data_IF_605639388199
#
_entry.id   IF_605639388199
#
_cell.length_a   1.000
_cell.length_b   1.000
_cell.length_c   1.000
_cell.angle_alpha   90.00
_cell.angle_beta   90.00
_cell.angle_gamma   90.00
#
_symmetry.space_group_name_H-M   'P 1'
#
loop_
_entity.id
_entity.type
_entity.pdbx_description
1 polymer ?
#
# COMPACT_ATOMS: atom_id res chain seq x y z
N UNK A 1 -5.82 -35.96 -25.01
CA UNK A 1 -4.65 -35.74 -24.22
C UNK A 1 -4.08 -36.62 -23.36
N UNK A 2 -2.90 -35.88 -23.39
CA UNK A 2 -1.58 -37.21 -23.35
C UNK A 2 -0.61 -36.68 -21.79
N UNK A 3 -0.30 -37.25 -21.14
CA UNK A 3 0.93 -36.77 -20.48
C UNK A 3 2.53 -37.20 -20.97
N UNK A 4 3.15 -35.85 -20.62
CA UNK A 4 4.69 -36.22 -21.36
C UNK A 4 5.16 -36.19 -19.70
N UNK A 5 6.28 -37.57 -19.56
CA UNK A 5 6.82 -37.94 -18.80
C UNK A 5 8.47 -37.33 -18.65
N UNK A 6 8.76 -36.14 -17.83
CA UNK A 6 10.08 -35.73 -17.62
C UNK A 6 11.00 -36.50 -17.18
N UNK A 7 10.72 -37.50 -16.54
CA UNK A 7 11.72 -38.63 -16.06
C UNK A 7 12.62 -38.32 -14.80
N UNK A 8 13.34 -38.67 -14.64
CA UNK A 8 14.27 -38.46 -13.10
C UNK A 8 14.63 -36.90 -12.98
N UNK A 9 15.04 -36.38 -14.07
CA UNK A 9 15.61 -35.27 -14.07
C UNK A 9 14.64 -33.88 -14.90
N UNK A 10 13.58 -34.66 -14.91
CA UNK A 10 12.56 -33.49 -16.05
C UNK A 10 11.21 -33.25 -15.84
N UNK A 11 10.75 -32.27 -16.19
CA UNK A 11 9.37 -31.63 -15.33
C UNK A 11 8.49 -32.49 -16.52
N UNK A 12 7.72 -32.80 -15.82
CA UNK A 12 6.57 -34.04 -16.27
C UNK A 12 4.94 -32.97 -16.28
N UNK A 13 4.66 -33.04 -17.88
CA UNK A 13 3.31 -32.05 -17.50
C UNK A 13 1.87 -33.35 -18.56
N UNK A 14 1.17 -32.57 -18.30
CA UNK A 14 -0.20 -32.56 -19.43
C UNK A 14 -0.23 -32.00 -20.04
N UNK A 15 -1.23 -32.27 -21.73
CA UNK A 15 -1.09 -32.07 -22.43
C UNK A 15 -1.91 -32.28 -23.56
N UNK A 16 -3.13 -31.41 -23.93
CA UNK A 16 -4.14 -31.26 -24.91
C UNK A 16 -4.11 -30.79 -26.07
N UNK A 17 -4.13 -31.90 -27.01
CA UNK A 17 -4.43 -31.04 -28.35
C UNK A 17 -5.43 -30.32 -28.53
N UNK A 18 -5.93 -29.26 -29.43
CA UNK A 18 -7.25 -28.83 -29.72
C UNK A 18 -6.75 -28.88 -31.63
N UNK A 19 -6.15 -29.97 -32.30
CA UNK A 19 -5.94 -29.88 -33.89
C UNK A 19 -5.02 -28.86 -34.04
N UNK A 20 -4.95 -28.19 -33.51
CA UNK A 20 -3.86 -26.32 -34.05
C UNK A 20 -2.78 -26.58 -33.46
N UNK A 21 -3.17 -26.55 -32.16
CA UNK A 21 -1.73 -26.94 -31.32
C UNK A 21 -1.74 -27.34 -29.52
N UNK A 22 -0.95 -27.47 -29.49
CA UNK A 22 -0.68 -28.14 -27.97
C UNK A 22 -1.02 -27.21 -26.91
N UNK A 23 -1.31 -27.57 -26.18
CA UNK A 23 -1.60 -26.81 -24.75
C UNK A 23 -1.48 -27.53 -23.51
N UNK A 24 -0.85 -26.97 -22.56
CA UNK A 24 -0.50 -27.38 -21.38
C UNK A 24 -1.64 -27.38 -20.17
N UNK A 25 -2.09 -28.41 -19.92
CA UNK A 25 -3.33 -28.64 -18.57
C UNK A 25 -2.67 -27.99 -17.18
N UNK A 26 -1.26 -29.29 -17.25
CA UNK A 26 -0.75 -28.96 -15.85
C UNK A 26 0.79 -29.24 -16.18
N UNK A 27 1.53 -28.75 -15.58
CA UNK A 27 3.06 -28.74 -15.05
C UNK A 27 3.41 -29.25 -13.64
N UNK A 28 4.32 -29.88 -13.39
CA UNK A 28 4.88 -30.39 -12.13
C UNK A 28 5.72 -29.28 -11.57
N UNK A 29 5.88 -29.38 -10.95
CA UNK A 29 6.70 -27.55 -10.11
C UNK A 29 8.41 -28.10 -10.75
N UNK A 30 8.88 -26.97 -10.62
CA UNK A 30 10.35 -27.13 -11.19
C UNK A 30 11.22 -27.20 -10.38
N UNK A 31 12.42 -28.20 -10.41
CA UNK A 31 13.62 -28.59 -9.63
C UNK A 31 14.27 -27.12 -8.79
N UNK A 32 14.17 -26.01 -9.16
CA UNK A 32 14.27 -24.92 -8.41
C UNK A 32 13.57 -23.92 -7.32
N UNK A 33 12.49 -24.47 -7.86
CA UNK A 33 11.41 -23.83 -6.85
C UNK A 33 10.57 -24.31 -5.95
N UNK A 34 10.66 -26.13 -6.14
CA UNK A 34 9.84 -26.91 -5.68
C UNK A 34 9.73 -26.79 -4.02
N UNK A 35 9.28 -26.20 -2.88
CA UNK A 35 8.72 -26.27 -1.75
C UNK A 35 8.73 -27.68 -1.01
N UNK A 36 8.28 -28.33 -2.04
CA UNK A 36 8.62 -30.15 -1.80
C UNK A 36 9.92 -30.67 -1.59
N UNK A 37 10.43 -30.64 -0.36
CA UNK A 37 12.05 -30.91 0.08
C UNK A 37 11.37 -32.66 0.31
N UNK A 38 12.27 -33.47 -0.17
CA UNK A 38 12.17 -34.62 0.43
C UNK A 38 12.38 -35.89 -1.11
N UNK A 39 12.14 -36.90 -1.05
CA UNK A 39 11.83 -38.30 -2.16
C UNK A 39 11.23 -37.87 -3.08
N UNK A 40 10.12 -36.35 -3.37
CA UNK A 40 9.72 -36.20 -4.48
C UNK A 40 9.95 -35.01 -5.29
N UNK A 41 11.57 -34.92 -5.29
CA UNK A 41 11.97 -34.23 -6.21
C UNK A 41 11.60 -34.08 -7.86
N UNK A 42 11.40 -35.29 -8.03
CA UNK A 42 10.88 -34.98 -9.86
C UNK A 42 9.53 -35.83 -9.43
N UNK A 43 8.28 -35.61 -9.30
CA UNK A 43 7.18 -36.25 -9.14
C UNK A 43 6.81 -36.35 -10.70
N UNK A 44 6.73 -37.70 -10.99
CA UNK A 44 6.45 -38.67 -12.47
C UNK A 44 4.52 -38.12 -12.40
N UNK A 45 4.32 -38.25 -13.31
CA UNK A 45 2.77 -38.45 -14.11
C UNK A 45 3.15 -40.41 -14.57
N UNK A 46 2.60 -40.92 -13.82
CA UNK A 46 2.36 -42.72 -14.29
C UNK A 46 1.17 -42.95 -14.95
N UNK A 47 -0.04 -42.20 -14.41
CA UNK A 47 -1.23 -42.62 -14.92
C UNK A 47 -2.45 -41.58 -15.37
N UNK A 48 -2.67 -41.49 -16.56
CA UNK A 48 -3.96 -40.69 -16.95
C UNK A 48 -5.39 -41.03 -16.78
N UNK A 49 -6.65 -40.85 -16.54
CA UNK A 49 -7.85 -41.70 -16.73
C UNK A 49 -9.04 -40.25 -16.69
N UNK A 50 -9.41 -40.50 -17.52
CA UNK A 50 -10.73 -39.42 -17.93
C UNK A 50 -12.19 -40.24 -17.62
N UNK A 51 -12.69 -39.50 -16.59
CA UNK A 51 -14.01 -40.44 -15.95
C UNK A 51 -15.07 -39.18 -16.89
N UNK A 52 -16.07 -40.25 -17.36
CA UNK A 52 -17.26 -38.86 -17.90
C UNK A 52 -18.69 -38.99 -16.38
N UNK A 53 -18.83 -38.12 -15.73
CA UNK A 53 -19.67 -38.80 -14.94
C UNK A 53 -21.27 -37.96 -15.34
N UNK A 54 -22.08 -38.99 -15.84
CA UNK A 54 -23.18 -38.69 -16.24
C UNK A 54 -24.33 -38.51 -15.16
N UNK A 55 -25.19 -37.65 -15.44
CA UNK A 55 -26.65 -36.94 -14.79
C UNK A 55 -27.06 -35.66 -14.79
N UNK A 56 -27.33 -34.77 -13.43
CA UNK A 56 -27.67 -33.68 -13.86
C UNK A 56 -26.51 -32.94 -13.01
N UNK A 57 -25.66 -33.69 -12.11
CA UNK A 57 -24.43 -32.86 -11.99
C UNK A 57 -23.09 -33.66 -12.78
N UNK A 58 -23.66 -33.56 -14.27
CA UNK A 58 -22.38 -34.61 -14.86
C UNK A 58 -21.66 -33.53 -14.95
N UNK A 59 -20.08 -34.21 -14.80
CA UNK A 59 -18.71 -33.56 -14.72
C UNK A 59 -18.05 -34.25 -15.90
N UNK A 60 -17.16 -34.33 -16.30
CA UNK A 60 -15.83 -34.54 -16.81
C UNK A 60 -14.50 -34.31 -15.93
N UNK A 61 -14.14 -35.41 -15.36
CA UNK A 61 -13.03 -35.88 -14.52
C UNK A 61 -11.73 -36.38 -15.45
N UNK A 62 -10.96 -35.19 -15.75
CA UNK A 62 -9.25 -35.99 -15.42
C UNK A 62 -8.73 -36.08 -14.00
N UNK A 63 -8.40 -37.66 -14.05
CA UNK A 63 -7.57 -37.97 -12.91
C UNK A 63 -6.01 -38.45 -13.08
N UNK A 64 -5.31 -38.24 -12.28
CA UNK A 64 -3.89 -38.45 -13.06
C UNK A 64 -2.97 -38.62 -11.39
N UNK A 65 -2.51 -39.72 -11.38
CA UNK A 65 -0.93 -39.74 -10.37
C UNK A 65 0.47 -38.70 -10.94
N UNK A 66 0.59 -37.61 -9.62
CA UNK A 66 1.55 -37.19 -9.54
C UNK A 66 2.61 -37.38 -8.31
N UNK A 67 4.09 -38.30 -8.72
CA UNK A 67 4.43 -38.39 -7.43
C UNK A 67 3.87 -39.38 -6.32
N UNK A 68 3.14 -40.10 -6.61
CA UNK A 68 2.68 -41.23 -6.18
C UNK A 68 0.93 -40.57 -5.62
N UNK A 69 0.48 -39.41 -5.42
CA UNK A 69 -0.44 -38.64 -5.42
C UNK A 69 -1.34 -38.65 -6.25
N UNK A 70 -2.81 -38.92 -6.27
CA UNK A 70 -3.52 -38.96 -7.32
C UNK A 70 -4.47 -37.56 -7.21
N UNK A 71 -4.40 -36.57 -8.38
CA UNK A 71 -4.72 -35.38 -8.78
C UNK A 71 -5.69 -35.46 -9.49
N UNK A 72 -6.72 -33.99 -9.65
CA UNK A 72 -8.04 -34.22 -10.80
C UNK A 72 -8.37 -32.77 -10.87
N UNK A 73 -8.50 -33.00 -12.24
CA UNK A 73 -9.33 -31.32 -13.02
C UNK A 73 -10.72 -31.60 -13.47
N UNK A 74 -11.34 -31.27 -13.03
CA UNK A 74 -12.62 -30.89 -13.36
C UNK A 74 -12.98 -29.83 -14.81
N UNK A 75 -13.65 -31.05 -16.15
CA UNK A 75 -13.97 -30.29 -17.29
C UNK A 75 -14.93 -30.07 -17.45
N UNK A 76 -15.43 -28.34 -18.32
CA UNK A 76 -16.38 -28.34 -18.56
C UNK A 76 -17.22 -29.52 -19.15
N UNK A 77 -18.51 -29.37 -18.93
CA UNK A 77 -19.61 -30.41 -20.22
C UNK A 77 -20.02 -29.70 -21.14
N UNK A 78 -20.33 -28.79 -21.13
CA UNK A 78 -21.35 -27.97 -22.31
C UNK A 78 -20.77 -26.86 -22.98
N UNK A 79 -19.74 -26.53 -22.57
CA UNK A 79 -19.17 -24.84 -23.54
C UNK A 79 -17.86 -25.11 -23.43
N UNK A 80 -16.61 -24.88 -24.25
CA UNK A 80 -14.96 -24.81 -24.18
C UNK A 80 -15.04 -23.49 -23.51
N UNK A 81 -15.81 -22.64 -22.70
CA UNK A 81 -15.49 -21.27 -21.79
C UNK A 81 -16.18 -22.09 -20.72
N UNK A 82 -15.14 -22.23 -19.85
CA UNK A 82 -15.30 -23.07 -18.15
C UNK A 82 -16.56 -21.59 -17.79
N UNK A 83 -16.12 -20.19 -17.78
CA UNK A 83 -17.34 -19.09 -16.84
C UNK A 83 -18.88 -19.57 -17.52
N UNK A 84 -19.27 -20.15 -18.51
CA UNK A 84 -20.78 -20.56 -18.81
C UNK A 84 -21.10 -22.03 -18.21
N UNK A 85 -20.57 -22.44 -17.58
CA UNK A 85 -20.58 -24.35 -17.19
C UNK A 85 -20.82 -23.53 -15.55
N UNK A 86 -22.23 -24.23 -15.50
CA UNK A 86 -22.54 -24.06 -14.07
C UNK A 86 -22.52 -25.06 -13.02
N UNK A 87 -21.82 -26.58 -14.02
CA UNK A 87 -21.27 -27.86 -13.14
C UNK A 87 -20.31 -27.27 -12.65
N UNK A 88 -19.60 -26.53 -12.38
CA UNK A 88 -17.70 -26.29 -12.21
C UNK A 88 -18.34 -25.46 -11.04
N UNK A 89 -17.26 -26.05 -10.07
CA UNK A 89 -17.12 -24.83 -8.71
C UNK A 89 -16.32 -24.37 -8.39
N UNK A 90 -15.48 -24.07 -10.16
CA UNK A 90 -14.49 -22.81 -9.86
C UNK A 90 -14.84 -21.75 -10.04
N UNK A 91 -14.67 -21.01 -8.65
CA UNK A 91 -14.89 -19.74 -8.94
C UNK A 91 -13.68 -18.63 -9.26
N UNK A 92 -13.89 -18.39 -10.18
CA UNK A 92 -12.85 -17.54 -10.98
C UNK A 92 -12.54 -16.28 -9.80
N UNK A 93 -10.94 -16.28 -9.52
CA UNK A 93 -10.23 -15.60 -8.49
C UNK A 93 -9.67 -14.47 -9.55
N UNK A 94 -9.82 -13.44 -9.49
CA UNK A 94 -8.54 -12.29 -9.95
C UNK A 94 -8.41 -11.32 -8.66
N UNK A 95 -6.97 -11.36 -8.81
CA UNK A 95 -6.77 -10.21 -7.76
C UNK A 95 -5.25 -9.27 -8.41
N UNK A 96 -5.72 -7.65 -8.16
CA UNK A 96 -4.61 -7.10 -8.69
C UNK A 96 -3.58 -6.03 -7.32
N UNK A 97 -2.57 -6.43 -7.26
CA UNK A 97 -1.56 -6.08 -6.06
C UNK A 97 -0.80 -4.88 -6.59
N UNK A 98 -1.24 -3.44 -5.68
CA UNK A 98 -0.66 -2.39 -5.89
C UNK A 98 0.75 -2.18 -5.45
N UNK A 99 1.64 -1.30 -5.81
CA UNK A 99 2.54 -1.68 -5.60
C UNK A 99 2.72 -1.26 -4.10
N UNK A 100 3.95 -1.02 -3.44
CA UNK A 100 4.13 -0.59 -2.00
C UNK A 100 3.94 0.97 -1.62
N UNK A 101 2.84 1.17 -0.79
CA UNK A 101 2.55 2.62 -0.89
C UNK A 101 3.31 2.86 0.61
N UNK A 102 4.02 4.66 0.63
CA UNK A 102 4.58 5.08 1.51
C UNK A 102 4.09 6.41 1.82
N UNK A 103 3.17 6.87 1.38
CA UNK A 103 2.60 8.34 1.42
C UNK A 103 3.55 9.22 1.66
N UNK A 104 4.36 9.05 1.00
CA UNK A 104 5.63 10.09 0.43
C UNK A 104 6.74 10.41 1.41
N UNK A 105 6.43 9.13 2.67
CA UNK A 105 7.47 9.35 3.93
C UNK A 105 8.09 8.00 4.35
N UNK A 106 8.88 7.47 3.47
CA UNK A 106 9.19 6.11 3.83
C UNK A 106 9.92 6.05 5.18
N UNK A 107 10.40 6.73 5.67
CA UNK A 107 11.51 6.52 6.84
C UNK A 107 10.22 6.94 8.24
N UNK A 108 8.98 7.33 8.38
CA UNK A 108 8.20 7.49 9.37
C UNK A 108 6.93 6.45 9.60
N UNK A 109 7.35 6.45 10.70
CA UNK A 109 5.93 5.18 11.41
C UNK A 109 4.45 6.14 11.06
N UNK A 110 3.34 5.27 10.48
CA UNK A 110 2.20 5.91 10.09
C UNK A 110 0.75 5.33 10.76
N UNK A 111 -0.19 5.35 10.68
CA UNK A 111 -1.41 4.84 11.00
C UNK A 111 -2.18 4.71 9.37
N UNK A 112 -2.31 3.87 9.20
CA UNK A 112 -3.08 3.02 8.37
C UNK A 112 -5.06 2.94 8.84
N UNK A 113 -5.39 4.26 8.84
CA UNK A 113 -7.04 4.05 8.88
C UNK A 113 -8.28 3.20 8.39
N UNK A 114 -8.20 4.30 6.99
CA UNK A 114 -9.36 3.26 5.79
C UNK A 114 -8.73 3.28 4.37
N UNK A 115 -9.11 1.91 3.29
CA UNK A 115 -9.05 1.81 2.44
C UNK A 115 -10.77 2.63 1.97
N UNK A 116 -10.75 2.98 0.42
CA UNK A 116 -11.80 3.01 0.01
C UNK A 116 -11.67 3.03 -1.65
N UNK A 117 -12.44 1.97 -1.62
CA UNK A 117 -12.40 1.82 -3.42
C UNK A 117 -13.84 3.09 -3.72
N UNK A 118 -13.59 3.12 -5.19
CA UNK A 118 -14.08 4.03 -5.92
C UNK A 118 -14.82 3.11 -7.35
N UNK A 119 -16.22 2.88 -7.50
CA UNK A 119 -16.01 2.15 -8.32
C UNK A 119 -17.63 2.44 -9.31
N UNK A 120 -17.84 2.15 -10.74
CA UNK A 120 -18.92 2.17 -11.57
C UNK A 120 -20.08 0.85 -10.96
N UNK A 121 -19.30 -0.28 -11.35
CA UNK A 121 -20.45 -1.33 -11.57
C UNK A 121 -19.33 -2.56 -10.78
N UNK A 122 -20.00 -3.43 -9.25
CA UNK A 122 -19.50 -4.65 -9.29
C UNK A 122 -20.39 -5.63 -8.72
N UNK A 123 -19.74 -6.73 -9.42
CA UNK A 123 -20.43 -8.27 -9.49
C UNK A 123 -19.47 -9.04 -9.29
N UNK A 124 -20.26 -9.65 -8.04
CA UNK A 124 -19.10 -10.52 -7.59
C UNK A 124 -19.01 -10.17 -5.93
N UNK A 125 -17.91 -11.05 -5.42
CA UNK A 125 -17.00 -10.16 -4.50
C UNK A 125 -16.14 -9.64 -4.49
N UNK A 126 -15.95 -8.38 -3.75
CA UNK A 126 -15.03 -7.88 -3.90
C UNK A 126 -14.29 -7.21 -2.62
N UNK A 127 -12.76 -7.97 -2.27
CA UNK A 127 -11.95 -8.08 -1.19
C UNK A 127 -10.94 -6.95 -1.10
N UNK A 128 -10.73 -6.41 -0.09
CA UNK A 128 -9.27 -5.70 0.09
C UNK A 128 -8.33 -7.03 0.45
N UNK A 129 -7.43 -7.03 0.80
CA UNK A 129 -6.43 -7.52 1.51
C UNK A 129 -5.24 -6.42 1.82
N UNK A 130 -4.67 -6.67 2.75
CA UNK A 130 -3.80 -6.03 2.90
C UNK A 130 -1.99 -6.61 3.56
N UNK A 131 -1.14 -6.05 3.54
CA UNK A 131 0.30 -6.74 4.16
C UNK A 131 1.04 -4.58 4.56
N UNK A 132 1.20 -5.34 5.64
CA UNK A 132 2.26 -3.71 6.08
C UNK A 132 3.63 -4.21 6.52
N UNK A 133 4.45 -3.47 6.81
CA UNK A 133 6.26 -3.58 6.38
C UNK A 133 6.39 -5.01 5.57
N UNK A 134 5.83 -5.31 4.77
CA UNK A 134 5.62 -6.27 3.98
C UNK A 134 7.52 -6.74 3.53
N UNK A 135 7.35 -8.49 4.10
CA UNK A 135 8.19 -9.20 3.15
C UNK A 135 7.65 -9.93 2.35
N UNK A 136 8.01 -9.35 0.74
CA UNK A 136 7.15 -9.02 -0.48
C UNK A 136 7.05 -10.69 -0.90
N UNK A 137 8.18 -11.64 -0.11
CA UNK A 137 8.52 -12.89 -0.52
C UNK A 137 6.98 -14.14 0.19
N UNK A 138 6.48 -13.27 1.70
CA UNK A 138 6.51 -14.02 2.77
C UNK A 138 4.21 -14.66 2.54
N UNK A 139 3.97 -14.15 1.19
CA UNK A 139 2.40 -14.42 0.94
C UNK A 139 1.07 -14.55 2.33
N UNK A 140 1.59 -13.95 3.08
CA UNK A 140 0.70 -13.58 4.52
C UNK A 140 0.18 -12.28 4.13
N UNK A 141 -1.22 -12.42 3.47
CA UNK A 141 -2.02 -11.16 3.32
C UNK A 141 -3.14 -11.37 4.38
N UNK A 142 -3.66 -10.36 5.04
CA UNK A 142 -4.50 -9.69 6.14
C UNK A 142 -5.94 -9.28 5.54
N UNK A 143 -7.01 -9.98 5.65
CA UNK A 143 -8.33 -9.63 4.84
C UNK A 143 -8.83 -8.63 5.42
N UNK A 144 -9.07 -7.22 4.73
CA UNK A 144 -9.57 -6.11 5.61
C UNK A 144 -11.29 -6.37 4.96
N UNK A 145 -11.81 -6.59 6.24
CA UNK A 145 -13.73 -6.95 6.00
C UNK A 145 -14.34 -6.25 4.92
N UNK A 146 -15.65 -7.41 4.89
CA UNK A 146 -16.41 -7.14 3.48
C UNK A 146 -17.18 -6.04 3.80
N UNK A 147 -17.42 -5.10 3.55
CA UNK A 147 -18.24 -3.76 4.04
C UNK A 147 -18.76 -3.07 2.62
N UNK A 148 -19.91 -3.17 1.76
CA UNK A 148 -20.42 -1.68 1.32
C UNK A 148 -20.71 -2.08 -0.11
N UNK A 149 -21.37 -1.10 -0.67
CA UNK A 149 -22.39 -0.87 -1.91
C UNK A 149 -21.65 0.13 -2.80
N UNK A 150 -22.03 -0.22 -4.39
CA UNK A 150 -21.70 1.03 -5.46
C UNK A 150 -22.46 2.24 -4.74
N UNK A 151 -21.76 3.75 -5.32
CA UNK A 151 -20.09 3.46 -5.91
C UNK A 151 -19.11 3.54 -5.14
N UNK A 152 -19.14 3.24 -3.93
CA UNK A 152 -17.43 3.24 -3.13
C UNK A 152 -18.13 2.46 -1.75
N UNK A 153 -17.18 1.81 -1.53
CA UNK A 153 -17.29 0.90 -0.14
C UNK A 153 -15.70 1.06 0.29
N UNK A 154 -15.83 0.85 1.59
CA UNK A 154 -14.72 1.09 2.87
C UNK A 154 -14.07 0.24 3.68
N UNK A 155 -13.53 0.28 3.70
CA UNK A 155 -12.51 -0.98 4.49
C UNK A 155 -11.55 -0.67 5.90
N UNK A 156 -11.97 -1.08 6.77
CA UNK A 156 -11.38 -0.42 8.34
C UNK A 156 -10.07 -1.06 7.70
N UNK A 157 -8.58 -0.81 8.06
CA UNK A 157 -7.28 -1.23 7.99
C UNK A 157 -7.02 -1.17 9.39
N UNK A 158 -7.03 0.21 10.39
CA UNK A 158 -6.35 0.38 11.84
C UNK A 158 -5.54 -0.54 11.79
N UNK A 159 -4.10 -0.08 10.92
CA UNK A 159 -2.97 -0.36 11.47
C UNK A 159 -1.93 0.47 11.90
N UNK A 160 -1.44 0.39 12.87
CA UNK A 160 -0.65 1.55 13.35
C UNK A 160 0.53 1.00 13.65
N UNK A 161 1.79 2.08 13.85
CA UNK A 161 2.97 2.10 13.90
C UNK A 161 3.67 1.44 12.58
N UNK A 162 3.63 1.70 11.42
CA UNK A 162 3.56 0.78 9.81
C UNK A 162 4.12 1.55 9.18
N UNK A 163 5.52 1.67 8.08
CA UNK A 163 5.99 2.80 7.18
C UNK A 163 5.31 2.13 6.16
N UNK A 164 4.80 1.25 5.83
CA UNK A 164 4.60 0.58 4.37
C UNK A 164 3.68 -0.14 4.51
N UNK A 165 2.48 0.36 3.52
CA UNK A 165 1.49 -1.07 2.95
C UNK A 165 1.49 -1.14 1.55
N UNK A 166 1.53 -2.65 1.15
CA UNK A 166 1.14 -3.25 0.02
C UNK A 166 -0.43 -3.62 0.04
N UNK A 167 -1.38 -3.09 -0.66
CA UNK A 167 -2.73 -3.56 -0.93
C UNK A 167 -3.36 -4.74 -2.21
N UNK A 168 -3.58 -5.56 -1.98
CA UNK A 168 -4.62 -6.40 -3.21
C UNK A 168 -6.05 -6.32 -3.35
N UNK A 169 -6.23 -6.01 -4.68
CA UNK A 169 -7.91 -6.12 -4.73
C UNK A 169 -7.81 -7.54 -5.36
N UNK A 170 -8.91 -7.91 -4.60
CA UNK A 170 -9.03 -9.23 -5.09
C UNK A 170 -10.91 -9.19 -5.41
N UNK A 171 -11.32 -10.00 -6.54
CA UNK A 171 -12.37 -10.12 -7.39
C UNK A 171 -12.98 -11.81 -7.03
N UNK A 172 -13.95 -12.66 -6.50
CA UNK A 172 -14.30 -13.39 -6.69
C UNK A 172 -15.56 -13.81 -6.84
N UNK A 173 -16.29 -14.61 -7.90
CA UNK A 173 -17.61 -14.93 -7.46
C UNK A 173 -18.26 -15.95 -6.64
N UNK A 174 -16.99 -16.58 -5.87
CA UNK A 174 -17.61 -17.34 -5.05
C UNK A 174 -17.87 -16.47 -3.79
N UNK A 175 -19.16 -16.69 -2.79
CA UNK A 175 -19.22 -15.97 -1.40
C UNK A 175 -18.42 -17.14 -0.50
N UNK A 176 -16.77 -16.39 -0.17
CA UNK A 176 -15.95 -16.74 0.85
C UNK A 176 -17.05 -17.16 2.66
N UNK A 177 -18.27 -16.93 2.60
CA UNK A 177 -18.67 -16.83 3.47
C UNK A 177 -19.48 -18.41 3.49
N UNK A 178 -18.49 -19.73 3.92
CA UNK A 178 -19.10 -20.80 4.54
C UNK A 178 -20.03 -21.48 4.30
N UNK A 179 -20.31 -21.13 3.09
CA UNK A 179 -21.79 -21.93 2.75
C UNK A 179 -21.74 -22.75 1.04
N UNK A 180 -21.41 -23.75 1.19
CA UNK A 180 -20.75 -24.93 0.56
C UNK A 180 -22.34 -24.80 -0.96
N UNK A 181 -23.12 -24.10 -0.75
CA UNK A 181 -24.64 -24.18 -1.37
C UNK A 181 -24.96 -23.17 -2.36
N UNK A 182 -23.89 -22.08 -1.79
CA UNK A 182 -24.35 -20.47 -3.14
C UNK A 182 -23.85 -20.91 -4.14
N UNK A 183 -25.01 -20.92 -5.15
CA UNK A 183 -24.54 -21.02 -6.43
C UNK A 183 -24.01 -19.89 -6.91
N UNK A 184 -22.83 -20.40 -7.47
CA UNK A 184 -21.88 -19.51 -8.02
C UNK A 184 -22.47 -18.41 -9.12
N UNK A 185 -22.68 -16.73 -8.81
CA UNK A 185 -23.39 -15.80 -9.36
C UNK A 185 -22.73 -15.53 -10.65
N UNK A 186 -22.87 -15.78 -12.27
CA UNK A 186 -22.36 -15.61 -12.75
C UNK A 186 -21.51 -14.30 -12.93
N UNK A 187 -19.95 -14.45 -13.37
CA UNK A 187 -19.81 -13.01 -13.61
C UNK A 187 -20.30 -11.87 -14.06
N UNK A 188 -20.63 -10.93 -13.54
CA UNK A 188 -21.16 -9.86 -14.79
C UNK A 188 -19.82 -9.26 -15.27
N UNK A 189 -19.34 -9.21 -16.94
CA UNK A 189 -18.45 -9.35 -17.16
C UNK A 189 -17.69 -7.67 -16.97
N UNK A 190 -18.42 -6.67 -16.18
CA UNK A 190 -18.06 -5.44 -15.96
C UNK A 190 -17.40 -5.10 -14.21
N UNK A 191 -16.66 -5.59 -13.62
CA UNK A 191 -15.96 -4.81 -12.51
C UNK A 191 -14.83 -3.46 -13.05
N UNK A 192 -15.28 -2.35 -12.78
CA UNK A 192 -15.06 -1.38 -13.22
C UNK A 192 -15.09 0.03 -11.71
N UNK A 193 -12.97 -0.73 -11.47
CA UNK A 193 -12.91 -0.11 -9.87
C UNK A 193 -12.36 1.47 -10.62
N UNK A 194 -12.43 2.57 -10.59
CA UNK A 194 -12.21 3.83 -11.23
C UNK A 194 -10.73 4.06 -9.88
N UNK A 195 -10.69 3.96 -9.19
CA UNK A 195 -9.75 4.35 -7.68
C UNK A 195 -9.22 3.19 -6.72
N UNK A 196 -8.43 3.40 -6.08
CA UNK A 196 -8.51 3.08 -4.60
C UNK A 196 -7.74 4.40 -3.27
N UNK A 197 -8.19 4.45 -3.03
CA UNK A 197 -8.43 5.97 -1.58
C UNK A 197 -7.77 5.53 -0.55
N UNK A 198 -6.37 5.56 -0.11
CA UNK A 198 -5.92 5.61 1.44
C UNK A 198 -6.28 6.52 2.05
N UNK A 199 -6.61 6.35 3.18
CA UNK A 199 -6.60 7.62 4.18
C UNK A 199 -5.27 6.59 5.44
N UNK A 200 -4.47 7.60 5.30
CA UNK A 200 -2.86 7.54 6.26
C UNK A 200 -2.98 8.48 6.87
N UNK A 201 -2.25 8.59 7.94
CA UNK A 201 -1.34 9.75 8.27
C UNK A 201 -0.07 9.34 8.97
N UNK A 202 1.28 10.55 8.97
CA UNK A 202 2.49 10.29 9.52
C UNK A 202 2.39 11.35 10.29
N UNK A 203 2.76 11.12 11.80
CA UNK A 203 3.14 12.23 12.65
C UNK A 203 4.58 12.77 12.37
N UNK A 204 4.80 13.78 11.64
CA UNK A 204 6.53 14.02 11.67
C UNK A 204 6.81 14.50 13.10
N UNK A 205 7.54 14.16 13.49
CA UNK A 205 8.33 14.64 15.20
C UNK A 205 8.51 15.83 14.92
N UNK A 206 7.31 16.49 15.15
CA UNK A 206 7.48 17.92 15.64
C UNK A 206 8.52 17.65 17.16
N UNK A 207 10.19 17.86 17.29
CA UNK A 207 10.55 17.64 17.96
C UNK A 207 10.39 19.00 18.98
N UNK A 208 10.38 19.96 18.96
CA UNK A 208 10.42 21.03 19.46
C UNK A 208 9.87 22.46 18.37
N UNK A 209 8.96 23.32 18.79
CA UNK A 209 8.63 24.30 18.51
C UNK A 209 9.07 25.75 19.35
N UNK A 210 9.54 26.85 18.92
CA UNK A 210 9.87 27.82 19.95
C UNK A 210 9.00 28.98 19.24
N UNK A 211 8.38 29.77 20.05
CA UNK A 211 7.42 31.00 19.75
C UNK A 211 8.38 32.28 20.31
N UNK A 212 9.08 32.46 19.56
CA UNK A 212 9.88 33.93 19.74
C UNK A 212 9.36 35.36 19.03
N UNK A 213 9.23 35.97 20.33
CA UNK A 213 9.07 37.66 20.33
C UNK A 213 10.39 38.38 19.86
N UNK A 214 10.51 38.83 18.99
CA UNK A 214 11.17 40.23 18.72
C UNK A 214 10.80 41.40 18.80
N UNK A 215 11.52 42.18 19.53
CA UNK A 215 11.86 43.64 19.89
C UNK A 215 11.56 44.62 18.33
N UNK A 216 11.20 45.09 17.87
CA UNK A 216 11.51 45.61 16.82
C UNK A 216 11.64 47.34 17.28
N UNK A 217 12.83 47.86 17.18
CA UNK A 217 13.25 49.45 17.54
C UNK A 217 14.04 50.10 16.50
N UNK A 218 14.30 51.07 16.41
CA UNK A 218 15.56 51.87 15.44
C UNK A 218 16.59 52.18 16.38
N UNK A 219 16.30 52.08 17.68
CA UNK A 219 17.60 52.77 18.68
C UNK A 219 18.13 51.10 19.82
N UNK A 220 17.74 50.23 18.97
CA UNK A 220 18.71 49.22 19.53
C UNK A 220 20.19 49.09 19.53
N UNK A 221 20.81 48.75 20.71
CA UNK A 221 22.49 48.26 21.15
C UNK A 221 22.39 47.12 20.99
N UNK A 222 23.23 46.60 20.40
CA UNK A 222 23.91 44.97 20.99
C UNK A 222 24.10 45.40 22.31
N UNK A 223 24.44 44.03 23.23
CA UNK A 223 25.23 43.36 24.56
C UNK A 223 27.06 44.25 24.43
N UNK A 224 27.38 44.77 23.16
CA UNK A 224 28.82 45.47 23.45
C UNK A 224 28.90 46.93 23.24
N UNK A 225 27.59 47.22 22.94
CA UNK A 225 27.39 48.81 22.92
C UNK A 225 27.35 49.32 21.38
N UNK A 226 27.69 48.44 20.48
CA UNK A 226 27.69 49.02 19.23
C UNK A 226 26.02 49.29 18.34
N UNK A 227 25.58 49.62 17.72
CA UNK A 227 24.09 50.01 16.46
C UNK A 227 24.01 48.33 16.38
N UNK A 228 22.87 48.40 16.77
CA UNK A 228 22.28 46.70 16.17
C UNK A 228 21.87 46.97 15.05
N UNK A 229 21.25 45.68 14.37
CA UNK A 229 20.44 45.68 13.08
C UNK A 229 19.37 46.87 13.30
N UNK A 230 18.89 47.15 11.88
CA UNK A 230 17.60 48.24 11.85
C UNK A 230 16.39 47.04 12.09
N UNK A 231 15.20 47.53 12.36
CA UNK A 231 14.10 46.91 11.89
C UNK A 231 14.20 46.42 10.88
N UNK A 232 14.32 47.09 9.25
CA UNK A 232 13.85 46.90 8.20
C UNK A 232 14.79 45.24 8.10
N UNK A 233 15.78 46.01 8.62
CA UNK A 233 16.99 44.49 8.10
C UNK A 233 16.68 43.34 9.13
N UNK A 234 16.36 43.60 10.02
CA UNK A 234 15.65 42.65 11.17
C UNK A 234 14.02 41.22 10.31
N UNK A 235 13.17 42.25 9.89
CA UNK A 235 12.24 41.68 9.23
C UNK A 235 12.29 41.33 7.71
N UNK A 236 13.07 42.01 6.95
CA UNK A 236 13.62 41.39 5.35
C UNK A 236 14.44 39.81 5.69
N UNK A 237 15.29 40.08 7.07
CA UNK A 237 15.87 38.10 6.75
C UNK A 237 14.94 37.93 7.24
N UNK A 238 14.02 37.60 8.27
CA UNK A 238 13.22 37.07 8.83
C UNK A 238 12.23 36.49 7.76
N UNK A 239 11.47 37.09 6.45
CA UNK A 239 11.19 37.62 5.71
C UNK A 239 11.67 36.08 4.71
N UNK A 240 12.81 36.51 4.23
CA UNK A 240 13.67 35.87 3.48
C UNK A 240 14.05 34.70 3.95
N UNK A 241 14.08 34.11 5.09
CA UNK A 241 14.33 33.03 5.75
C UNK A 241 13.20 32.18 5.95
N UNK A 242 11.79 32.81 5.85
CA UNK A 242 10.39 32.28 6.00
C UNK A 242 10.03 31.96 4.75
N UNK A 243 10.60 32.77 3.59
CA UNK A 243 10.44 32.34 2.13
C UNK A 243 11.01 31.24 1.24
N UNK A 244 11.88 30.79 2.37
CA UNK A 244 12.94 30.08 1.84
C UNK A 244 12.80 28.43 2.70
N UNK A 245 12.76 27.60 1.85
CA UNK A 245 12.96 26.51 3.19
C UNK A 245 14.27 25.68 3.49
N UNK A 246 15.15 27.14 4.22
CA UNK A 246 16.28 26.67 4.77
C UNK A 246 16.40 26.28 6.03
N UNK A 247 17.69 25.24 6.34
CA UNK A 247 17.86 24.89 7.47
C UNK A 247 18.64 26.37 7.95
N UNK A 248 18.62 26.44 9.57
CA UNK A 248 19.10 27.42 10.23
C UNK A 248 19.24 26.91 11.71
N UNK A 249 20.57 27.25 12.12
CA UNK A 249 21.16 26.85 13.41
C UNK A 249 20.39 27.68 14.45
N UNK A 250 19.85 27.34 15.34
CA UNK A 250 19.52 28.13 16.42
C UNK A 250 20.01 28.22 17.90
N UNK A 251 21.20 29.21 18.44
CA UNK A 251 21.64 28.73 19.30
C UNK A 251 21.18 29.63 20.46
N UNK A 252 21.61 29.07 21.29
CA UNK A 252 20.59 29.21 22.76
C UNK A 252 21.70 29.32 23.89
N UNK A 253 21.86 30.32 25.07
CA UNK A 253 22.44 29.73 26.10
C UNK A 253 21.72 28.85 27.15
N UNK A 254 20.75 28.13 26.85
CA UNK A 254 19.79 27.55 27.78
C UNK A 254 20.28 26.15 26.87
N UNK A 255 20.92 25.40 27.34
CA UNK A 255 21.31 23.99 27.51
C UNK A 255 20.40 22.92 27.22
N UNK A 256 18.68 23.22 27.68
CA UNK A 256 17.67 22.79 26.89
C UNK A 256 17.12 22.91 25.45
N UNK A 257 17.39 24.01 25.01
CA UNK A 257 17.04 24.79 24.04
C UNK A 257 18.06 25.05 23.00
N UNK A 258 19.49 24.64 23.23
CA UNK A 258 20.59 24.07 22.35
C UNK A 258 21.02 23.31 22.25
N UNK A 259 21.92 22.10 21.76
CA UNK A 259 22.12 21.02 21.46
C UNK A 259 23.42 20.73 22.44
N UNK A 260 24.21 21.41 23.55
CA UNK A 260 25.00 21.26 24.21
C UNK A 260 26.24 21.70 23.39
N UNK A 261 25.84 23.09 23.17
CA UNK A 261 26.71 24.14 22.45
C UNK A 261 26.51 23.96 20.27
N UNK A 262 26.40 23.05 19.89
CA UNK A 262 25.91 22.37 18.48
C UNK A 262 25.23 23.53 17.88
N UNK A 263 23.88 24.12 18.57
CA UNK A 263 22.68 24.26 18.27
C UNK A 263 22.32 23.67 17.37
N UNK A 264 20.60 24.09 17.76
CA UNK A 264 19.24 23.16 16.98
C UNK A 264 19.54 23.41 15.46
N UNK A 265 18.88 22.27 14.82
CA UNK A 265 18.65 23.25 13.55
C UNK A 265 16.89 23.14 13.14
N UNK A 266 16.50 24.30 12.49
CA UNK A 266 15.24 24.77 12.56
C UNK A 266 14.99 25.40 11.48
N UNK A 267 14.17 25.89 10.65
CA UNK A 267 13.18 26.62 9.69
C UNK A 267 12.12 27.57 10.46
N UNK A 268 12.33 28.72 9.88
CA UNK A 268 11.86 29.99 10.28
C UNK A 268 10.06 29.90 10.16
N UNK A 269 9.07 30.20 10.46
CA UNK A 269 7.67 30.73 9.91
C UNK A 269 7.49 31.99 9.31
N UNK A 270 6.93 32.38 8.57
CA UNK A 270 6.30 33.75 8.66
C UNK A 270 6.35 34.44 9.60
N UNK A 271 6.92 35.97 9.86
CA UNK A 271 6.80 36.77 11.01
C UNK A 271 5.49 37.35 11.51
N UNK A 272 4.85 36.74 12.50
CA UNK A 272 3.75 38.06 12.85
C UNK A 272 3.85 39.09 13.09
N UNK A 273 3.52 40.41 12.99
CA UNK A 273 3.75 41.81 13.29
C UNK A 273 2.62 41.86 14.29
N UNK A 274 2.79 42.22 15.42
CA UNK A 274 2.48 42.96 16.61
C UNK A 274 2.36 44.49 17.07
N UNK A 275 1.12 45.25 16.64
CA UNK A 275 1.31 46.76 17.10
C UNK A 275 2.76 47.17 17.25
N UNK A 276 2.92 48.19 16.42
CA UNK A 276 3.74 49.00 15.61
C UNK A 276 3.07 50.71 16.28
N UNK A 277 3.64 51.07 17.20
CA UNK A 277 3.79 52.46 17.42
C UNK A 277 5.09 53.37 16.76
N UNK A 278 4.62 54.39 15.83
CA UNK A 278 5.14 55.32 14.92
C UNK A 278 5.22 56.53 15.77
N UNK A 279 6.46 56.81 16.33
CA UNK A 279 6.45 58.33 17.10
C UNK A 279 6.73 59.12 15.97
N UNK A 280 4.97 60.32 15.09
CA UNK A 280 6.26 61.24 14.75
C UNK A 280 7.06 62.44 15.09
N UNK A 281 6.98 62.59 16.24
CA UNK A 281 7.55 63.80 16.62
C UNK A 281 9.27 63.10 17.02
N UNK A 282 9.23 62.21 17.51
CA UNK A 282 11.27 61.61 17.41
C UNK A 282 11.31 60.74 15.94
N UNK A 283 10.53 60.47 15.05
CA UNK A 283 10.43 59.53 13.90
C UNK A 283 11.28 58.10 14.44
N UNK A 284 10.72 57.60 15.13
CA UNK A 284 11.36 56.47 15.81
C UNK A 284 9.97 54.93 15.60
N UNK A 285 10.27 54.06 15.03
CA UNK A 285 9.52 52.96 15.09
C UNK A 285 9.46 52.72 16.58
N UNK A 286 8.56 52.17 17.13
CA UNK A 286 8.56 50.85 18.48
C UNK A 286 7.59 49.72 17.68
N UNK A 287 7.96 48.55 17.74
CA UNK A 287 7.34 47.02 17.85
C UNK A 287 7.65 46.32 18.15
N UNK A 288 6.79 44.84 17.87
CA UNK A 288 7.18 43.27 18.52
C UNK A 288 7.16 42.42 16.79
N UNK A 289 7.21 41.43 16.38
CA UNK A 289 7.53 40.69 16.14
C UNK A 289 7.41 39.18 16.37
N UNK A 290 6.62 38.49 16.28
CA UNK A 290 6.67 37.06 16.82
C UNK A 290 6.89 35.94 15.73
N UNK A 291 8.10 35.47 15.67
CA UNK A 291 8.38 34.31 14.72
C UNK A 291 8.35 33.12 15.29
N UNK A 292 7.70 31.50 14.95
CA UNK A 292 7.92 30.50 14.91
C UNK A 292 8.72 29.81 14.22
N UNK A 293 9.49 29.14 15.37
CA UNK A 293 11.26 28.09 15.14
C UNK A 293 10.30 26.64 15.42
N UNK A 294 10.48 26.17 14.23
CA UNK A 294 10.30 24.52 14.07
C UNK A 294 11.56 23.99 13.81
N UNK A 295 12.15 22.70 15.23
CA UNK A 295 12.69 22.03 14.82
C UNK A 295 13.00 21.06 13.36
N UNK A 296 14.06 20.60 12.69
CA UNK A 296 13.59 19.63 11.37
C UNK A 296 13.83 18.49 12.37
#
# INVERSE_FOLDING_TARGET
IYAVDGGPDGQSSIIASNGRGHHTLFRGPSRILSAFSGDYANPRIRSLHWQSIPGKDATNILWWEFGGQIMFMRFPRASLNPSQDSNIDLAPESYVVHSEMDTGYAELEKYFGKGRHVCNTVSGNLYLDYDTDANPFAFSWTNATRTGSVPSFSYAIEESRKRNIMLRTRISTADVAGSADSTPTAPSRNNNILAFILDAFARKPVKYNWEMRIDLSDNRNTITGDIDLTQDTIMDKLKTWSGQAQALTFRCVDNFADDSGGGRTVVVEPPNLFRAVWNKIMRLFKGSATVTLREL
#
